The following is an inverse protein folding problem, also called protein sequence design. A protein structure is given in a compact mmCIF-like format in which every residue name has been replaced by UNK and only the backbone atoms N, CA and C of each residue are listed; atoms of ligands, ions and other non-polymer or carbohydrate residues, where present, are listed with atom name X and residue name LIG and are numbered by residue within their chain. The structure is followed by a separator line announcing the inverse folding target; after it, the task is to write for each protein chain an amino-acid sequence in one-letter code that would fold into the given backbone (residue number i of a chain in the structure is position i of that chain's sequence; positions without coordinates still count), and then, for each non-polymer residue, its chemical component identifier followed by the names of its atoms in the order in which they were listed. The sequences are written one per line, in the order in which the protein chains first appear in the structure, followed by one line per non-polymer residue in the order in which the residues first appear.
data_IF_806030488132
#
_entry.id   IF_806030488132
#
_cell.length_a   1.000
_cell.length_b   1.000
_cell.length_c   1.000
_cell.angle_alpha   90.00
_cell.angle_beta   90.00
_cell.angle_gamma   90.00
#
_symmetry.space_group_name_H-M   'P 1'
#
loop_
_entity.id
_entity.type
_entity.pdbx_description
1 polymer ?
#
# COMPACT_ATOMS: atom_id res chain seq x y z
N UNK A 1 2.21 5.31 -29.89
CA UNK A 1 1.17 5.36 -29.09
C UNK A 1 1.31 5.66 -27.55
N UNK A 2 0.87 6.49 -26.92
CA UNK A 2 1.19 7.32 -25.61
C UNK A 2 0.56 6.47 -24.62
N UNK A 3 0.91 5.86 -23.46
CA UNK A 3 0.46 5.15 -22.36
C UNK A 3 0.49 6.22 -21.36
N UNK A 4 -0.78 6.09 -20.61
CA UNK A 4 -1.22 6.86 -19.54
C UNK A 4 -2.35 6.39 -18.11
N UNK A 5 -2.37 6.84 -17.12
CA UNK A 5 -3.23 6.73 -16.27
C UNK A 5 -4.24 7.91 -16.19
N UNK A 6 -5.61 7.47 -16.39
CA UNK A 6 -6.79 8.09 -16.20
C UNK A 6 -6.95 7.98 -15.13
N UNK A 7 -7.90 9.30 -14.26
CA UNK A 7 -8.50 9.42 -13.48
C UNK A 7 -9.80 9.26 -13.30
N UNK A 8 -10.41 8.41 -13.00
CA UNK A 8 -11.79 8.14 -12.77
C UNK A 8 -13.20 8.48 -11.99
N UNK A 9 -12.36 8.32 -10.64
CA UNK A 9 -13.47 8.72 -9.49
C UNK A 9 -12.53 8.66 -8.25
N UNK A 10 -12.92 10.23 -7.90
CA UNK A 10 -11.94 10.74 -6.51
C UNK A 10 -12.72 10.86 -5.42
N UNK A 11 -12.68 10.70 -4.73
CA UNK A 11 -13.09 11.19 -2.74
C UNK A 11 -12.57 12.24 -2.11
N UNK A 12 -12.52 12.83 -1.88
CA UNK A 12 -11.95 13.52 -0.64
C UNK A 12 -10.81 14.78 -1.69
N UNK A 13 -9.93 14.47 -0.59
CA UNK A 13 -8.54 15.40 -1.43
C UNK A 13 -7.78 14.84 -2.25
N UNK A 14 -7.28 14.95 -3.27
CA UNK A 14 -6.65 14.02 -4.13
C UNK A 14 -5.89 15.20 -5.17
N UNK A 15 -4.72 15.20 -4.85
CA UNK A 15 -3.78 16.40 -5.96
C UNK A 15 -3.46 15.72 -6.74
N UNK A 16 -2.44 15.99 -8.04
CA UNK A 16 -1.51 15.12 -8.87
C UNK A 16 -0.32 16.17 -8.42
N UNK A 17 0.74 15.42 -8.78
CA UNK A 17 2.17 16.57 -8.43
C UNK A 17 2.99 16.25 -9.98
N UNK A 18 3.15 17.48 -10.17
CA UNK A 18 4.03 17.13 -11.81
C UNK A 18 5.50 18.02 -11.50
N UNK A 19 6.25 17.76 -12.21
CA UNK A 19 8.00 18.54 -12.07
C UNK A 19 7.93 19.34 -11.27
N UNK A 20 7.10 20.63 -11.77
CA UNK A 20 6.60 21.90 -10.87
C UNK A 20 5.60 22.56 -10.45
N UNK A 21 4.61 21.67 -9.98
CA UNK A 21 3.48 22.12 -10.25
C UNK A 21 2.52 20.91 -8.84
N UNK A 22 2.06 21.34 -7.76
CA UNK A 22 0.72 19.99 -7.37
C UNK A 22 -0.56 21.00 -7.55
N UNK A 23 -2.10 19.95 -7.82
CA UNK A 23 -2.66 20.95 -8.28
C UNK A 23 -3.67 19.95 -7.27
N UNK A 24 -4.96 19.93 -7.29
CA UNK A 24 -6.02 19.29 -7.23
C UNK A 24 -6.33 18.80 -8.31
N UNK A 25 -6.38 17.38 -8.09
CA UNK A 25 -7.01 16.02 -9.08
C UNK A 25 -8.27 16.44 -9.91
N UNK A 26 -9.17 16.07 -11.26
CA UNK A 26 -10.10 16.28 -11.38
C UNK A 26 -10.75 15.38 -12.16
N UNK A 27 -11.61 14.37 -12.58
CA UNK A 27 -11.97 13.14 -13.36
C UNK A 27 -11.55 13.91 -14.68
N UNK A 28 -11.20 12.61 -15.32
CA UNK A 28 -10.04 12.80 -16.70
C UNK A 28 -9.26 13.53 -16.80
N UNK A 29 -8.49 13.56 -15.90
CA UNK A 29 -7.22 14.12 -15.24
C UNK A 29 -6.20 13.13 -16.15
N UNK A 30 -5.36 13.00 -16.33
CA UNK A 30 -4.31 11.67 -17.07
C UNK A 30 -2.73 12.01 -16.60
N UNK A 31 -1.98 11.53 -16.16
CA UNK A 31 -0.89 10.99 -15.81
C UNK A 31 -0.14 10.66 -16.97
N UNK A 32 0.40 10.77 -17.68
CA UNK A 32 1.71 10.41 -18.59
C UNK A 32 3.14 10.31 -19.07
N UNK A 33 3.40 11.58 -17.67
CA UNK A 33 5.21 11.61 -17.53
C UNK A 33 5.13 10.64 -17.15
N UNK A 34 6.92 10.67 -17.12
CA UNK A 34 7.59 10.03 -16.03
C UNK A 34 7.52 11.34 -14.88
N UNK A 35 7.80 11.15 -13.90
CA UNK A 35 7.52 12.12 -12.33
C UNK A 35 6.20 12.32 -12.00
N UNK A 36 5.59 12.01 -12.69
CA UNK A 36 3.80 12.52 -12.39
C UNK A 36 3.43 11.74 -11.53
N UNK A 37 2.47 12.06 -10.11
CA UNK A 37 2.20 11.15 -9.25
C UNK A 37 0.54 11.41 -8.73
N UNK A 38 0.31 10.59 -8.09
CA UNK A 38 -1.14 11.37 -8.01
C UNK A 38 -0.72 10.69 -5.85
N UNK A 39 -2.12 12.30 -5.38
CA UNK A 39 -1.63 11.89 -3.64
C UNK A 39 -2.76 11.82 -3.31
N UNK A 40 -3.00 11.16 -2.54
CA UNK A 40 -4.42 11.07 -1.66
C UNK A 40 -4.19 11.81 0.09
N UNK A 41 -4.75 12.24 0.50
CA UNK A 41 -5.19 12.64 2.17
C UNK A 41 -5.76 11.55 2.36
N UNK A 42 -5.97 11.97 4.35
CA UNK A 42 -7.18 11.17 5.04
C UNK A 42 -8.49 11.27 4.50
N UNK A 43 -9.19 10.30 4.39
CA UNK A 43 -10.84 9.88 4.12
C UNK A 43 -10.70 10.10 2.79
N UNK A 44 -9.82 10.27 1.73
CA UNK A 44 -9.64 10.52 0.56
C UNK A 44 -9.29 9.03 -0.73
N UNK A 45 -9.74 9.31 -1.32
CA UNK A 45 -9.29 8.07 -2.83
C UNK A 45 -9.73 8.30 -4.09
N UNK A 46 -8.58 7.82 -4.55
CA UNK A 46 -8.55 8.19 -6.47
C UNK A 46 -9.18 6.59 -7.21
N UNK A 47 -9.46 6.51 -8.38
CA UNK A 47 -9.44 5.42 -9.00
C UNK A 47 -8.79 5.67 -10.36
N UNK A 48 -7.98 4.88 -10.67
CA UNK A 48 -7.37 5.31 -11.80
C UNK A 48 -7.62 4.19 -13.08
N UNK A 49 -7.77 4.71 -14.63
CA UNK A 49 -7.53 3.17 -15.37
C UNK A 49 -6.37 3.63 -16.17
N UNK A 50 -5.43 2.13 -16.33
CA UNK A 50 -4.34 2.42 -16.92
C UNK A 50 -4.68 1.80 -18.62
N UNK A 51 -4.15 2.84 -19.17
CA UNK A 51 -4.43 2.62 -20.00
C UNK A 51 -6.01 3.00 -20.81
N UNK A 52 -5.94 2.61 -22.21
CA UNK A 52 -7.64 2.23 -22.72
C UNK A 52 -8.23 0.86 -22.46
N UNK A 53 -8.26 0.95 -21.01
CA UNK A 53 -8.89 0.01 -20.23
C UNK A 53 -8.48 -1.35 -19.76
N UNK A 54 -7.11 -1.46 -19.89
CA UNK A 54 -6.24 -2.61 -19.43
C UNK A 54 -6.74 -3.19 -18.34
N UNK A 55 -7.02 -2.04 -17.05
CA UNK A 55 -7.91 -2.51 -15.85
C UNK A 55 -8.01 -0.51 -15.33
N UNK A 56 -7.82 -0.93 -13.55
CA UNK A 56 -7.97 0.20 -12.80
C UNK A 56 -6.97 0.46 -11.76
N UNK A 57 -6.40 1.14 -11.24
CA UNK A 57 -5.69 1.18 -9.90
C UNK A 57 -6.51 2.18 -9.00
N UNK A 58 -6.65 1.22 -7.97
CA UNK A 58 -7.27 2.24 -6.72
C UNK A 58 -6.12 2.58 -5.88
N UNK A 59 -6.27 3.57 -5.24
CA UNK A 59 -5.08 4.77 -4.58
C UNK A 59 -6.30 4.83 -3.48
N UNK A 60 -5.97 4.16 -2.48
CA UNK A 60 -6.69 4.28 -0.75
C UNK A 60 -5.97 5.47 -0.52
N UNK A 61 -6.57 6.04 1.01
CA UNK A 61 -6.14 7.22 1.47
C UNK A 61 -4.62 7.14 2.36
N UNK A 62 -4.43 8.49 2.56
CA UNK A 62 -2.40 8.83 2.91
C UNK A 62 -1.64 8.12 1.93
N UNK A 63 -1.96 7.92 0.73
CA UNK A 63 -1.31 7.20 -0.34
C UNK A 63 -0.43 8.27 -1.34
N UNK A 64 0.78 7.73 -2.12
CA UNK A 64 1.45 8.65 -2.83
C UNK A 64 2.08 7.58 -4.05
N UNK A 65 1.48 7.58 -5.22
CA UNK A 65 2.00 6.92 -6.20
C UNK A 65 2.31 7.28 -7.06
N UNK A 66 3.46 7.22 -7.95
CA UNK A 66 4.10 8.05 -9.11
C UNK A 66 4.37 6.99 -10.44
N UNK A 67 4.56 7.80 -11.10
CA UNK A 67 4.93 6.67 -12.33
C UNK A 67 6.57 7.02 -12.84
N UNK A 68 7.18 5.63 -12.56
CA UNK A 68 8.22 5.85 -12.84
C UNK A 68 8.86 5.46 -14.40
N UNK A 69 8.08 4.23 -15.46
CA UNK A 69 8.09 4.58 -16.62
C UNK A 69 6.80 3.95 -17.14
N UNK A 70 6.44 4.65 -18.50
CA UNK A 70 5.32 4.05 -19.64
C UNK A 70 5.93 3.89 -20.76
N UNK A 71 5.56 2.99 -21.27
CA UNK A 71 6.49 2.60 -22.87
C UNK A 71 5.70 1.15 -23.34
N UNK A 72 6.12 1.46 -24.96
CA UNK A 72 5.15 0.49 -25.46
C UNK A 72 6.92 -0.80 -25.97
N UNK A 73 6.57 -1.35 -25.96
CA UNK A 73 7.45 -2.47 -26.89
C UNK A 73 7.17 -2.89 -28.49
N UNK A 74 8.09 -3.28 -28.76
CA UNK A 74 8.20 -3.27 -30.03
C UNK A 74 6.81 -4.21 -30.87
N UNK A 75 6.31 -5.19 -29.89
CA UNK A 75 5.38 -6.05 -30.47
C UNK A 75 3.62 -5.42 -29.69
N UNK A 76 3.76 -4.33 -29.35
CA UNK A 76 3.01 -3.49 -28.89
C UNK A 76 2.74 -3.66 -27.39
N UNK A 77 3.38 -4.59 -26.70
CA UNK A 77 3.82 -5.27 -24.91
C UNK A 77 3.74 -3.67 -24.59
N UNK A 78 2.92 -3.60 -22.90
CA UNK A 78 3.06 -1.96 -22.81
C UNK A 78 3.39 -2.65 -21.33
N UNK A 79 4.58 -2.04 -20.76
CA UNK A 79 5.63 -1.99 -19.91
C UNK A 79 5.44 -0.66 -18.86
N UNK A 80 4.70 -0.68 -17.75
CA UNK A 80 3.99 0.21 -16.95
C UNK A 80 4.57 -0.04 -15.30
N UNK A 81 5.90 1.32 -15.05
CA UNK A 81 6.41 1.24 -14.15
C UNK A 81 5.70 1.90 -13.01
N UNK A 82 5.42 1.85 -11.53
CA UNK A 82 4.79 2.80 -11.10
C UNK A 82 5.82 2.87 -9.42
N UNK A 83 6.24 3.56 -8.60
CA UNK A 83 6.35 3.82 -7.99
C UNK A 83 5.56 4.04 -6.45
N UNK A 84 5.42 3.43 -5.29
CA UNK A 84 4.75 3.83 -3.90
C UNK A 84 5.39 3.63 -2.65
N UNK A 85 5.57 4.73 -2.77
CA UNK A 85 6.78 4.91 -1.40
C UNK A 85 5.70 4.82 -0.12
N UNK A 86 4.36 5.09 0.17
CA UNK A 86 4.02 5.06 1.36
C UNK A 86 2.33 4.47 0.38
N UNK A 87 1.77 4.06 1.55
CA UNK A 87 0.60 4.10 1.21
C UNK A 87 -0.65 2.94 1.09
N UNK A 88 -1.68 2.80 0.09
CA UNK A 88 -2.22 1.46 0.01
C UNK A 88 -2.28 1.74 -1.73
N UNK A 89 -2.44 0.54 -2.32
CA UNK A 89 -2.74 0.73 -3.77
C UNK A 89 -3.07 -1.07 -3.90
N UNK A 90 -4.27 -1.43 -4.88
CA UNK A 90 -4.78 -2.04 -5.48
C UNK A 90 -4.90 -2.28 -6.49
N UNK A 91 -4.50 -3.42 -7.49
CA UNK A 91 -4.32 -3.15 -9.29
C UNK A 91 -5.52 -4.28 -9.23
N UNK A 92 -6.00 -4.14 -10.01
CA UNK A 92 -7.34 -4.87 -10.99
C UNK A 92 -7.52 -4.77 -12.52
N UNK A 93 -6.67 -5.52 -12.89
CA UNK A 93 -6.03 -5.82 -14.57
C UNK A 93 -6.66 -7.07 -15.06
N UNK A 94 -7.16 -6.58 -16.66
CA UNK A 94 -6.86 -7.98 -17.28
C UNK A 94 -5.67 -8.57 -17.47
N UNK A 95 -5.90 -9.82 -17.94
CA UNK A 95 -4.12 -10.67 -18.35
C UNK A 95 -3.77 -9.82 -19.69
N UNK A 96 -2.65 -9.96 -19.60
CA UNK A 96 -1.94 -9.21 -20.38
C UNK A 96 -2.14 -10.07 -21.89
N UNK A 97 -2.29 -9.58 -22.88
CA UNK A 97 -2.04 -10.35 -24.55
C UNK A 97 -0.95 -10.13 -25.37
N UNK A 98 0.24 -9.46 -25.04
CA UNK A 98 1.35 -9.42 -25.14
C UNK A 98 2.31 -9.93 -24.52
N UNK A 99 3.09 -10.84 -25.04
CA UNK A 99 4.32 -11.33 -24.10
C UNK A 99 5.18 -10.66 -23.77
N UNK A 100 5.37 -9.64 -24.13
CA UNK A 100 6.26 -8.25 -23.92
C UNK A 100 5.69 -7.20 -22.74
N UNK A 101 4.32 -7.13 -22.11
CA UNK A 101 3.83 -6.74 -20.88
C UNK A 101 4.12 -6.87 -19.91
N UNK A 102 4.73 -5.73 -19.00
CA UNK A 102 5.43 -5.72 -18.22
C UNK A 102 4.22 -4.62 -17.06
N UNK A 103 4.58 -5.21 -15.67
CA UNK A 103 3.87 -4.14 -14.74
C UNK A 103 4.77 -4.41 -13.21
N UNK A 104 5.27 -3.46 -13.20
CA UNK A 104 5.93 -3.34 -11.65
C UNK A 104 5.97 -2.53 -11.01
N UNK A 105 5.87 -2.76 -9.31
CA UNK A 105 5.32 -1.69 -7.99
C UNK A 105 6.75 -2.03 -7.77
N UNK A 106 7.85 -0.61 -7.81
CA UNK A 106 9.14 -0.21 -6.86
C UNK A 106 8.48 0.58 -5.83
N UNK A 107 8.99 -0.33 -4.71
CA UNK A 107 8.44 0.11 -3.10
C UNK A 107 9.85 -0.10 -2.58
N UNK A 108 10.21 0.75 -1.57
CA UNK A 108 11.56 0.84 -0.72
C UNK A 108 12.05 -0.07 0.07
N UNK A 109 11.00 -1.32 -0.27
CA UNK A 109 11.27 -2.18 0.21
C UNK A 109 11.56 -3.31 -0.92
N UNK A 110 11.64 -2.78 -2.07
CA UNK A 110 12.34 -4.31 -3.05
C UNK A 110 11.15 -3.64 -4.30
N UNK A 111 10.84 -4.01 -5.31
CA UNK A 111 10.59 -4.55 -6.69
C UNK A 111 9.04 -5.82 -6.90
N UNK A 112 7.96 -5.74 -6.99
CA UNK A 112 6.91 -6.20 -7.12
C UNK A 112 6.36 -6.54 -8.67
N UNK A 113 6.89 -7.43 -9.09
CA UNK A 113 7.02 -7.83 -10.99
C UNK A 113 5.78 -8.91 -10.72
N UNK A 114 4.80 -7.79 -12.19
CA UNK A 114 3.17 -8.64 -11.91
C UNK A 114 3.05 -9.13 -12.77
N UNK A 115 2.47 -10.60 -13.12
CA UNK A 115 1.88 -11.40 -13.55
C UNK A 115 0.51 -12.25 -13.00
N UNK A 116 -0.23 -11.27 -12.96
CA UNK A 116 -1.32 -11.59 -12.77
C UNK A 116 -2.76 -10.59 -13.01
N UNK A 117 -3.47 -10.59 -12.01
CA UNK A 117 -4.92 -9.59 -12.50
C UNK A 117 -5.44 -8.92 -11.24
N UNK A 118 -5.32 -9.55 -9.57
CA UNK A 118 -6.25 -9.00 -8.79
C UNK A 118 -5.06 -8.66 -7.74
N UNK A 119 -4.54 -8.16 -7.46
CA UNK A 119 -3.07 -7.83 -5.82
C UNK A 119 -3.29 -6.50 -5.64
N UNK A 120 -3.21 -6.67 -3.82
CA UNK A 120 -2.30 -4.91 -3.26
C UNK A 120 -1.01 -5.14 -2.68
N UNK A 121 -0.88 -3.43 -3.01
CA UNK A 121 0.59 -3.87 -2.13
C UNK A 121 0.10 -2.45 -0.70
N UNK A 122 0.69 -2.61 0.15
CA UNK A 122 0.47 -1.94 1.07
C UNK A 122 2.14 -1.32 1.88
N UNK A 123 2.10 0.00 1.60
CA UNK A 123 3.77 0.73 2.44
C UNK A 123 3.78 1.16 3.37
N UNK A 124 4.45 0.32 4.65
CA UNK A 124 4.35 1.32 6.01
C UNK A 124 5.10 2.53 6.08
N UNK A 125 5.00 2.99 6.81
CA UNK A 125 6.37 4.24 6.76
C UNK A 125 7.58 4.43 7.19
N UNK A 126 8.10 3.30 7.52
CA UNK A 126 9.47 2.47 7.67
C UNK A 126 9.50 1.87 6.11
N UNK A 127 8.74 1.75 4.96
CA UNK A 127 9.31 1.59 3.73
C UNK A 127 8.57 -0.24 4.00
N UNK A 128 8.30 -0.73 5.53
CA UNK A 128 7.86 -2.38 4.97
C UNK A 128 6.81 -2.35 4.16
N UNK A 129 7.13 -3.44 3.28
CA UNK A 129 5.75 -3.75 2.12
C UNK A 129 5.37 -4.75 2.42
N UNK A 130 3.66 -4.93 2.61
CA UNK A 130 2.70 -6.21 2.52
C UNK A 130 2.63 -6.45 1.03
N UNK A 131 2.57 -7.44 0.23
CA UNK A 131 1.55 -7.71 -0.87
C UNK A 131 0.76 -8.72 -0.77
N UNK A 132 -0.65 -8.84 -1.27
CA UNK A 132 -1.64 -9.85 -1.27
C UNK A 132 -2.21 -10.17 -2.43
N UNK A 133 -2.02 -11.20 -3.24
CA UNK A 133 -2.42 -11.36 -4.43
C UNK A 133 -3.50 -12.53 -4.41
N UNK A 134 -4.92 -11.42 -5.08
CA UNK A 134 -6.17 -12.10 -4.81
C UNK A 134 -5.99 -13.62 -6.23
N UNK A 135 -5.62 -13.12 -7.59
CA UNK A 135 -5.34 -13.81 -8.54
C UNK A 135 -4.54 -12.94 -9.30
N UNK A 136 -3.93 -14.28 -9.93
CA UNK A 136 -2.43 -14.21 -10.79
C UNK A 136 -1.41 -14.92 -9.76
N UNK A 137 -0.06 -13.96 -10.26
CA UNK A 137 1.23 -13.95 -9.34
C UNK A 137 1.73 -12.92 -9.20
N UNK A 138 2.49 -12.50 -8.67
CA UNK A 138 2.84 -11.57 -8.57
C UNK A 138 4.49 -11.78 -7.80
N UNK A 139 5.77 -11.73 -8.25
CA UNK A 139 6.97 -11.67 -8.07
C UNK A 139 7.59 -10.63 -7.16
N UNK A 140 8.03 -10.78 -5.65
CA UNK A 140 8.37 -10.11 -4.75
C UNK A 140 9.66 -10.17 -4.89
N UNK A 141 10.89 -9.28 -5.61
CA UNK A 141 12.67 -8.88 -5.38
C UNK A 141 12.99 -8.21 -4.46
N UNK A 142 13.94 -9.12 -3.77
CA UNK A 142 14.67 -7.55 -2.64
C UNK A 142 15.82 -8.27 -2.47
N UNK A 143 17.01 -7.42 -1.97
CA UNK A 143 18.42 -8.27 -1.90
C UNK A 143 18.84 -9.81 -2.61
N UNK A 144 18.15 -9.51 -3.84
CA UNK A 144 19.04 -10.77 -4.96
C UNK A 144 18.26 -11.76 -4.78
N UNK A 145 16.78 -11.88 -4.17
CA UNK A 145 16.04 -12.79 -3.94
C UNK A 145 14.71 -12.73 -4.35
N UNK A 146 14.13 -13.69 -5.07
CA UNK A 146 12.38 -13.36 -5.55
C UNK A 146 11.24 -14.28 -4.71
N UNK A 147 10.82 -13.89 -4.43
CA UNK A 147 9.38 -15.18 -3.84
C UNK A 147 8.72 -15.22 -4.64
N UNK A 148 7.77 -15.92 -5.09
CA UNK A 148 6.47 -16.19 -5.80
C UNK A 148 5.12 -16.20 -4.45
N UNK A 149 4.37 -14.94 -5.13
CA UNK A 149 2.84 -14.45 -4.36
C UNK A 149 1.97 -14.81 -5.32
N UNK A 150 1.53 -16.42 -5.48
CA UNK A 150 0.70 -16.96 -6.63
C UNK A 150 -1.07 -16.37 -5.80
N UNK A 151 -2.06 -16.80 -6.54
CA UNK A 151 -3.48 -16.19 -6.44
C UNK A 151 -4.02 -16.93 -4.83
N UNK A 152 -4.42 -16.32 -3.82
CA UNK A 152 -4.68 -16.86 -2.48
C UNK A 152 -3.55 -16.95 -1.89
N UNK A 153 -2.27 -16.11 -2.30
CA UNK A 153 -1.25 -15.82 -1.07
C UNK A 153 -1.00 -14.30 -0.94
N UNK A 154 -0.44 -14.07 0.30
CA UNK A 154 0.39 -12.84 0.36
C UNK A 154 1.83 -13.05 1.58
N UNK A 155 2.93 -12.11 1.12
CA UNK A 155 4.02 -11.59 2.02
C UNK A 155 4.71 -10.44 2.35
N UNK A 156 5.68 -10.03 2.68
CA UNK A 156 6.09 -9.02 3.07
C UNK A 156 7.60 -8.90 2.80
N UNK A 157 7.89 -7.85 2.72
CA UNK A 157 9.04 -7.61 2.72
C UNK A 157 9.66 -6.22 3.69
N UNK A 158 10.50 -6.41 4.26
CA UNK A 158 11.06 -4.74 5.05
C UNK A 158 12.47 -5.02 3.98
N UNK A 159 12.57 -3.38 4.39
CA UNK A 159 13.59 -2.71 3.71
C UNK A 159 14.84 -3.30 3.98
N UNK A 160 16.11 -3.77 2.94
CA UNK A 160 17.36 -4.27 2.93
C UNK A 160 17.09 -5.37 3.73
N UNK A 161 16.42 -5.95 3.70
CA UNK A 161 15.94 -7.86 3.57
C UNK A 161 15.34 -8.43 2.18
N UNK A 162 15.44 -9.48 2.03
CA UNK A 162 15.09 -10.16 1.21
C UNK A 162 13.57 -10.48 1.33
N UNK A 163 12.67 -10.67 0.85
CA UNK A 163 11.13 -10.72 0.27
C UNK A 163 10.96 -12.44 1.75
N UNK A 164 9.93 -12.27 2.87
CA UNK A 164 9.46 -13.11 3.48
C UNK A 164 8.74 -14.47 2.83
N UNK A 165 9.07 -15.18 3.04
CA UNK A 165 7.93 -16.27 2.36
C UNK A 165 6.62 -16.45 2.22
N UNK A 166 6.11 -16.98 1.11
CA UNK A 166 4.61 -16.50 0.69
C UNK A 166 3.81 -17.86 1.95
N UNK A 167 2.86 -17.28 2.47
CA UNK A 167 1.99 -17.48 3.16
C UNK A 167 0.29 -17.18 2.87
N UNK A 168 -0.67 -18.55 3.36
CA UNK A 168 -2.07 -18.23 2.43
C UNK A 168 -2.75 -17.34 2.89
N UNK A 169 -3.12 -16.13 2.03
CA UNK A 169 -3.83 -14.78 1.91
C UNK A 169 -4.82 -15.01 3.40
N UNK A 170 -5.33 -14.04 4.21
CA UNK A 170 -5.72 -14.27 5.19
C UNK A 170 -6.92 -13.03 5.11
N UNK A 171 -6.52 -11.60 4.47
CA UNK A 171 -7.66 -10.77 4.10
C UNK A 171 -8.35 -10.44 5.82
N UNK A 172 -7.23 -10.37 6.50
CA UNK A 172 -8.24 -10.56 8.18
C UNK A 172 -7.41 -9.04 8.60
N UNK A 173 -8.52 -7.93 9.31
CA UNK A 173 -8.43 -6.93 9.81
C UNK A 173 -8.30 -7.24 11.74
N UNK A 174 -8.17 -8.30 11.95
CA UNK A 174 -8.15 -8.34 13.72
C UNK A 174 -7.07 -7.95 14.50
N UNK A 175 -7.31 -7.68 15.31
CA UNK A 175 -6.53 -6.08 16.18
C UNK A 175 -6.14 -7.43 17.64
N UNK A 176 -4.99 -7.83 18.08
CA UNK A 176 -5.17 -8.63 19.34
C UNK A 176 -3.54 -7.00 20.11
N UNK A 177 -4.60 -7.02 21.24
CA UNK A 177 -4.07 -5.63 22.09
C UNK A 177 -3.97 -5.52 23.42
N UNK A 178 -3.11 -5.20 24.13
CA UNK A 178 -2.97 -4.94 25.58
C UNK A 178 -2.82 -3.49 25.84
N UNK A 179 -3.03 -3.11 27.04
CA UNK A 179 -2.91 -1.84 27.66
C UNK A 179 -1.77 -2.42 29.13
N UNK A 180 -0.55 -1.52 28.96
CA UNK A 180 0.33 -1.41 29.87
C UNK A 180 0.49 -0.34 30.92
N UNK A 181 0.61 -0.39 32.12
CA UNK A 181 0.49 0.81 32.95
C UNK A 181 2.24 0.72 33.19
N UNK A 182 2.81 2.03 32.97
CA UNK A 182 4.18 1.78 33.06
C UNK A 182 4.52 3.48 33.96
N UNK A 183 5.92 3.23 34.77
CA UNK A 183 6.45 4.74 35.05
C UNK A 183 8.02 4.73 34.89
N UNK A 184 8.37 5.77 33.90
CA UNK A 184 9.38 6.19 33.22
C UNK A 184 10.11 7.33 33.42
N UNK A 185 10.97 7.49 34.07
CA UNK A 185 11.54 8.92 34.49
C UNK A 185 10.62 9.55 35.50
N UNK A 186 10.03 8.61 36.64
CA UNK A 186 8.74 9.05 37.64
C UNK A 186 7.48 9.29 37.08
N UNK A 187 7.26 9.38 35.72
CA UNK A 187 6.37 9.99 35.04
C UNK A 187 5.10 8.61 34.73
N UNK A 188 3.94 8.65 35.16
CA UNK A 188 3.07 7.81 34.71
C UNK A 188 2.94 7.32 33.59
N UNK A 189 2.85 6.57 32.65
CA UNK A 189 2.67 6.13 31.08
C UNK A 189 1.58 4.97 31.21
N UNK A 190 0.66 5.11 29.92
CA UNK A 190 0.21 4.15 29.44
C UNK A 190 0.60 4.01 28.24
N UNK A 191 0.93 2.52 27.90
CA UNK A 191 1.47 1.66 26.59
C UNK A 191 0.28 0.83 25.97
N UNK A 192 0.00 0.96 24.86
CA UNK A 192 -0.73 0.00 23.67
C UNK A 192 0.55 -0.81 23.24
N UNK A 193 0.19 -1.65 23.71
CA UNK A 193 0.83 -2.99 23.03
C UNK A 193 -0.30 -3.43 21.63
N UNK A 194 0.25 -3.83 20.48
CA UNK A 194 -0.70 -4.17 19.81
C UNK A 194 -0.48 -5.46 18.59
N UNK A 195 -0.94 -5.87 17.84
CA UNK A 195 -0.51 -6.86 17.17
C UNK A 195 -1.51 -7.14 15.84
N UNK A 196 -1.33 -6.98 14.45
CA UNK A 196 -2.03 -7.64 13.51
C UNK A 196 -1.16 -8.51 12.98
N UNK A 197 -2.03 -8.59 11.36
CA UNK A 197 -1.56 -9.62 10.25
C UNK A 197 -0.07 -8.60 9.79
N UNK A 198 0.99 -9.44 9.42
CA UNK A 198 2.30 -8.36 9.80
C UNK A 198 2.11 -7.71 8.15
N UNK A 199 1.16 -8.12 7.03
CA UNK A 199 1.10 -7.35 6.00
C UNK A 199 -0.03 -6.36 5.88
N UNK A 200 -0.43 -6.07 7.21
CA UNK A 200 -1.65 -4.74 7.13
C UNK A 200 -0.67 -3.68 7.66
N UNK A 201 -1.48 -2.56 7.30
CA UNK A 201 -1.05 -1.08 7.28
C UNK A 201 -1.74 -0.98 8.99
N UNK A 202 -1.28 0.02 10.08
CA UNK A 202 -1.98 0.21 11.29
C UNK A 202 -1.89 1.72 11.25
N UNK A 203 -3.37 2.34 11.64
CA UNK A 203 -3.36 3.74 12.30
C UNK A 203 -3.80 3.80 13.62
N UNK A 204 -3.05 4.57 14.39
CA UNK A 204 -3.67 4.73 15.87
C UNK A 204 -3.98 6.30 15.89
N UNK A 205 -5.45 6.40 16.01
CA UNK A 205 -5.51 7.67 16.08
C UNK A 205 -5.01 8.55 14.72
N UNK A 206 -5.25 8.16 13.79
CA UNK A 206 -5.01 8.67 11.95
C UNK A 206 -3.50 8.85 11.89
N UNK A 207 -2.91 8.41 12.95
CA UNK A 207 -1.59 8.42 12.73
C UNK A 207 -1.09 7.54 12.25
N UNK A 208 -0.12 6.99 11.02
CA UNK A 208 0.50 5.20 10.81
C UNK A 208 1.51 4.76 11.79
N UNK A 209 0.95 4.28 11.69
CA UNK A 209 2.33 3.18 12.87
C UNK A 209 3.25 2.41 12.03
N UNK A 210 4.03 1.89 12.47
CA UNK A 210 5.10 0.79 11.92
C UNK A 210 4.97 -0.90 12.89
N UNK A 211 5.17 -1.71 11.55
CA UNK A 211 4.98 -2.78 12.80
C UNK A 211 6.31 -3.72 12.30
N UNK A 212 6.45 -4.45 13.68
CA UNK A 212 7.54 -5.29 13.49
C UNK A 212 7.41 -6.80 12.36
N UNK A 213 8.60 -7.87 12.44
CA UNK A 213 8.50 -9.11 11.36
C UNK A 213 6.84 -9.68 12.17
N UNK A 214 6.77 -9.59 13.32
CA UNK A 214 5.56 -10.03 13.55
C UNK A 214 4.72 -9.36 13.96
N UNK A 215 4.26 -8.16 12.77
CA UNK A 215 2.70 -7.58 13.70
C UNK A 215 2.78 -6.89 14.51
N UNK A 216 3.81 -6.51 15.17
CA UNK A 216 3.90 -5.77 16.47
C UNK A 216 3.97 -4.59 16.29
N UNK A 217 2.79 -3.66 16.94
CA UNK A 217 3.31 -2.00 17.30
C UNK A 217 3.37 -1.55 18.49
N UNK A 218 3.68 -0.30 19.29
CA UNK A 218 3.18 0.08 20.19
C UNK A 218 3.42 1.42 20.10
N UNK A 219 2.41 1.64 20.72
CA UNK A 219 2.49 3.94 21.18
C UNK A 219 2.30 3.70 22.64
N UNK A 220 2.73 4.82 23.02
CA UNK A 220 2.53 5.71 24.37
C UNK A 220 1.68 7.21 24.20
N UNK A 221 1.31 6.88 25.75
CA UNK A 221 -0.02 7.66 26.23
C UNK A 221 0.34 8.62 27.67
N UNK A 222 -0.19 9.53 27.82
CA UNK A 222 0.34 10.07 28.94
C UNK A 222 -1.29 9.39 29.64
N UNK A 223 -0.91 9.18 31.30
CA UNK A 223 -1.53 8.16 32.27
C UNK A 223 -3.18 9.40 32.55
N UNK A 224 -3.87 9.00 31.60
CA UNK A 224 -5.44 9.34 31.85
C UNK A 224 -6.31 8.81 32.74
N UNK A 225 -7.34 9.15 33.31
CA UNK A 225 -8.30 8.72 34.23
C UNK A 225 -9.22 7.91 32.89
N UNK A 226 -9.42 8.07 31.64
CA UNK A 226 -9.66 7.59 30.44
C UNK A 226 -9.22 7.94 29.49
N UNK A 227 -8.91 6.76 28.84
CA UNK A 227 -8.44 6.54 27.30
C UNK A 227 -9.08 5.84 26.29
N UNK A 228 -9.88 6.43 25.57
CA UNK A 228 -10.39 6.37 24.07
C UNK A 228 -9.18 6.59 22.85
N UNK A 229 -8.79 4.99 22.26
CA UNK A 229 -7.78 4.82 21.05
C UNK A 229 -8.33 4.25 19.88
N UNK A 230 -8.73 4.73 18.67
CA UNK A 230 -8.92 4.20 17.43
C UNK A 230 -7.98 3.72 16.82
N UNK A 231 -8.17 2.87 16.50
CA UNK A 231 -7.19 1.65 16.08
C UNK A 231 -7.93 1.58 14.44
N UNK A 232 -7.06 1.58 13.22
CA UNK A 232 -7.66 1.09 12.32
C UNK A 232 -6.75 0.57 11.48
N UNK A 233 -7.16 -0.63 10.95
CA UNK A 233 -6.35 -1.85 10.64
C UNK A 233 -6.54 -2.21 9.25
N UNK A 234 -5.63 -1.94 7.86
CA UNK A 234 -6.04 -1.49 6.43
C UNK A 234 -5.56 -3.08 6.06
N UNK A 235 -6.28 -4.11 5.16
CA UNK A 235 -5.36 -4.79 4.24
C UNK A 235 -4.94 -4.64 2.97
N UNK A 236 -3.30 -5.49 2.54
CA UNK A 236 -3.14 -5.16 1.24
C UNK A 236 -4.44 -5.12 0.30
N UNK A 237 -5.57 -5.98 0.10
CA UNK A 237 -7.19 -6.04 -0.70
C UNK A 237 -8.10 -4.71 -0.72
N UNK A 238 -7.90 -4.17 0.42
CA UNK A 238 -8.36 -3.25 0.75
C UNK A 238 -9.97 -3.44 1.72
N UNK A 239 -9.51 -4.61 2.69
CA UNK A 239 -10.42 -4.89 3.99
C UNK A 239 -10.14 -3.65 4.69
N UNK A 240 -10.59 -3.11 5.15
CA UNK A 240 -10.84 -2.17 6.82
C UNK A 240 -11.15 -2.41 7.95
N UNK A 241 -11.04 -1.96 9.11
CA UNK A 241 -11.93 -2.45 10.12
C UNK A 241 -11.11 -1.20 11.10
N UNK A 242 -12.18 -0.36 11.70
CA UNK A 242 -11.38 0.50 12.76
C UNK A 242 -12.09 -0.64 14.37
N UNK A 243 -11.09 -0.23 14.99
CA UNK A 243 -11.58 -0.63 16.49
C UNK A 243 -11.45 0.60 17.16
N UNK A 244 -12.25 0.34 18.21
CA UNK A 244 -12.15 1.51 19.26
C UNK A 244 -11.76 0.67 20.69
N UNK A 245 -10.72 1.10 21.01
CA UNK A 245 -10.30 0.58 22.07
C UNK A 245 -10.55 1.69 23.88
N UNK A 246 -10.55 1.14 24.80
CA UNK A 246 -10.94 2.01 25.58
C UNK A 246 -9.81 1.08 27.02
N UNK A 247 -9.55 2.10 27.99
CA UNK A 247 -8.58 1.99 29.07
C UNK A 247 -8.76 2.39 30.28
#
# INVERSE_FOLDING_TARGET
MQTWLEVRQLVGNVTIERSNRSQPARVGDRLSTVGDAIATGANSSAVLIVDTGIGNVNVAENTLMRIRSLSVAPDQGRITRLEVPRGRIRLQLRRFTSPNSELEIETPAGISGVRGTDFGVAVQPDGKTGVATLNGAVVTAAQGQEVDVAGGFQNFTIPAEPPAPATPLRNDTQLQYQFVRLIEGGVRRIRLLGRVDPVNLVEVNRVAQTTDRDGRFSVLYPALSSLRVEVRVSTPLGTEQVHVLEF
#
